data_IF_106818013538
#
_entry.id   IF_106818013538
#
_cell.length_a   1.000
_cell.length_b   1.000
_cell.length_c   1.000
_cell.angle_alpha   90.00
_cell.angle_beta   90.00
_cell.angle_gamma   90.00
#
_symmetry.space_group_name_H-M   'P 1'
#
loop_
_entity.id
_entity.type
_entity.pdbx_description
1 polymer ?
#
# COMPACT_ATOMS: atom_id res chain seq x y z
N UNK A 1 -14.10 21.71 5.32
CA UNK A 1 -13.07 21.78 4.67
C UNK A 1 -12.11 20.17 4.80
N UNK A 2 -12.24 19.05 3.92
CA UNK A 2 -11.42 17.73 3.89
C UNK A 2 -9.98 18.19 4.28
N UNK A 3 -9.46 17.93 5.35
CA UNK A 3 -7.82 18.26 5.56
C UNK A 3 -6.65 17.22 5.17
N UNK A 4 -6.03 17.60 4.34
CA UNK A 4 -4.76 16.73 3.78
C UNK A 4 -3.57 16.82 4.33
N UNK A 5 -2.96 15.98 5.22
CA UNK A 5 -1.68 15.96 5.52
C UNK A 5 -0.84 15.26 4.52
N UNK A 6 -0.22 15.89 3.81
CA UNK A 6 1.11 15.51 2.82
C UNK A 6 2.34 15.13 3.87
N UNK A 7 2.55 14.23 3.43
CA UNK A 7 4.42 13.05 4.11
C UNK A 7 5.17 12.94 2.54
N UNK A 8 5.85 13.94 1.58
CA UNK A 8 6.66 13.11 1.01
C UNK A 8 7.56 12.57 1.02
N UNK A 9 8.40 12.75 2.44
CA UNK A 9 9.40 11.68 2.73
C UNK A 9 10.72 11.81 1.71
N UNK A 10 11.20 10.45 2.05
CA UNK A 10 12.46 10.54 1.26
C UNK A 10 12.60 10.08 -0.26
N UNK A 11 13.74 10.33 -0.93
CA UNK A 11 14.27 9.91 -2.15
C UNK A 11 13.18 10.60 -3.07
N UNK A 12 12.42 9.93 -3.95
CA UNK A 12 11.56 9.86 -5.07
C UNK A 12 9.98 10.14 -4.46
N UNK A 13 10.24 10.50 -3.34
CA UNK A 13 8.75 10.64 -2.71
C UNK A 13 8.18 11.85 -2.67
N UNK A 14 9.31 12.92 -2.83
CA UNK A 14 9.20 14.15 -3.55
C UNK A 14 8.49 14.11 -4.30
N UNK A 15 9.42 14.06 -5.42
CA UNK A 15 8.82 13.83 -7.25
C UNK A 15 7.51 13.32 -6.79
N UNK A 16 7.15 11.87 -7.29
CA UNK A 16 5.88 11.66 -6.85
C UNK A 16 4.75 12.00 -6.21
N UNK A 17 4.81 12.98 -4.94
CA UNK A 17 4.03 13.64 -4.44
C UNK A 17 3.43 14.67 -5.03
N UNK A 18 4.54 15.48 -5.76
CA UNK A 18 4.63 16.59 -6.74
C UNK A 18 3.53 16.29 -7.71
N UNK A 19 3.77 15.56 -7.90
CA UNK A 19 2.46 14.97 -9.74
C UNK A 19 1.39 14.75 -9.30
N UNK A 20 1.19 13.77 -7.77
CA UNK A 20 -0.14 13.81 -7.28
C UNK A 20 -0.79 15.44 -6.89
N UNK A 21 -0.01 15.99 -6.38
CA UNK A 21 -0.72 17.26 -6.07
C UNK A 21 -1.22 18.11 -7.52
N UNK A 22 -0.49 18.14 -8.67
CA UNK A 22 -1.20 18.71 -9.95
C UNK A 22 -2.58 18.17 -9.63
N UNK A 23 -2.84 16.99 -9.70
CA UNK A 23 -4.15 16.14 -9.95
C UNK A 23 -4.83 16.47 -9.14
N UNK A 24 -4.83 16.49 -7.56
CA UNK A 24 -5.45 17.43 -6.76
C UNK A 24 -5.32 18.65 -6.68
N UNK A 25 -5.15 19.47 -7.02
CA UNK A 25 -5.39 20.81 -7.28
C UNK A 25 -6.00 21.58 -8.66
N UNK A 26 -5.89 20.77 -9.80
CA UNK A 26 -7.03 20.66 -10.47
C UNK A 26 -8.31 20.16 -10.17
N UNK A 27 -8.32 18.52 -9.59
CA UNK A 27 -9.97 18.40 -9.14
C UNK A 27 -10.37 19.35 -7.84
N UNK A 28 -9.88 19.70 -7.04
CA UNK A 28 -9.95 20.98 -6.30
C UNK A 28 -10.66 21.97 -6.77
N UNK A 29 -10.01 22.44 -7.70
CA UNK A 29 -10.32 23.87 -8.61
C UNK A 29 -11.72 23.41 -8.92
N UNK A 30 -11.71 22.61 -9.78
CA UNK A 30 -12.62 21.69 -10.46
C UNK A 30 -14.15 21.31 -9.89
N UNK A 31 -14.21 20.49 -9.19
CA UNK A 31 -15.04 19.91 -8.24
C UNK A 31 -15.91 20.91 -7.18
N UNK A 32 -14.52 22.30 -7.11
CA UNK A 32 -15.05 22.98 -5.91
C UNK A 32 -14.69 22.11 -4.43
N UNK A 33 -13.83 21.24 -4.05
CA UNK A 33 -14.02 20.27 -3.18
C UNK A 33 -13.59 20.91 -1.81
N UNK A 34 -12.87 21.47 -2.03
CA UNK A 34 -12.36 22.70 -0.93
C UNK A 34 -11.62 21.76 0.25
N UNK A 35 -10.58 21.03 -0.69
CA UNK A 35 -9.66 20.59 -0.15
C UNK A 35 -8.37 21.42 0.59
N UNK A 36 -7.77 20.96 1.79
CA UNK A 36 -7.16 22.02 2.36
C UNK A 36 -5.46 21.26 2.17
N UNK A 37 -4.43 21.54 2.05
CA UNK A 37 -3.49 20.93 2.15
C UNK A 37 -2.40 21.53 3.25
N UNK A 38 -1.64 20.48 4.24
CA UNK A 38 -0.79 20.90 5.03
C UNK A 38 0.38 19.64 5.01
N UNK A 39 1.35 20.25 4.60
CA UNK A 39 3.08 19.49 4.51
C UNK A 39 3.55 19.79 6.06
N UNK A 40 4.15 18.64 6.18
CA UNK A 40 5.40 18.08 7.52
C UNK A 40 6.15 17.25 7.13
N UNK A 41 6.96 17.15 8.47
CA UNK A 41 8.52 16.51 7.53
C UNK A 41 8.08 15.05 8.15
N UNK A 42 8.50 13.65 7.51
CA UNK A 42 8.76 12.82 7.31
C UNK A 42 9.76 11.94 7.18
N UNK A 43 10.27 10.72 7.93
CA UNK A 43 11.39 9.71 7.68
C UNK A 43 12.46 10.55 7.90
N UNK A 44 13.62 9.98 6.70
CA UNK A 44 14.62 10.66 6.76
C UNK A 44 14.88 12.42 6.68
N UNK A 45 13.64 13.16 5.99
CA UNK A 45 13.79 14.17 5.86
C UNK A 45 13.74 14.61 7.56
N UNK A 46 12.73 14.18 8.22
CA UNK A 46 12.92 14.39 9.57
C UNK A 46 13.62 14.10 10.61
N UNK A 47 14.97 13.38 9.92
CA UNK A 47 15.58 12.55 11.26
C UNK A 47 16.92 14.01 10.35
N UNK A 48 17.26 14.28 9.47
CA UNK A 48 18.02 15.42 9.08
C UNK A 48 17.54 16.55 9.86
N UNK A 49 16.48 17.29 10.21
CA UNK A 49 16.38 18.00 10.53
C UNK A 49 16.56 18.44 12.13
N UNK A 50 15.20 17.25 12.42
CA UNK A 50 14.80 16.81 13.83
C UNK A 50 15.45 16.00 14.59
N UNK A 51 16.06 15.12 14.35
CA UNK A 51 16.74 13.89 14.79
C UNK A 51 16.10 12.43 15.52
N UNK A 52 14.63 12.87 14.63
CA UNK A 52 13.90 12.14 14.86
C UNK A 52 12.99 12.05 13.24
N UNK A 53 12.34 10.86 13.67
CA UNK A 53 11.80 9.99 12.13
C UNK A 53 10.29 10.51 11.71
N UNK A 54 9.88 11.25 12.92
CA UNK A 54 8.35 12.11 12.93
C UNK A 54 8.05 12.16 14.56
N UNK A 55 7.76 13.75 14.16
CA UNK A 55 7.15 14.43 15.53
C UNK A 55 6.06 14.20 15.96
N UNK A 56 5.93 14.40 17.55
CA UNK A 56 4.74 14.18 17.82
C UNK A 56 3.55 15.40 17.39
N UNK A 57 4.23 16.51 16.58
CA UNK A 57 3.23 17.15 16.62
C UNK A 57 2.64 16.75 14.98
N UNK A 58 3.32 16.35 13.96
CA UNK A 58 3.32 15.53 12.92
C UNK A 58 2.00 14.67 13.27
N UNK A 59 2.20 13.63 14.27
CA UNK A 59 1.17 12.86 14.92
C UNK A 59 -0.06 13.51 14.67
N UNK A 60 -0.06 14.49 15.72
CA UNK A 60 -1.60 15.12 15.96
C UNK A 60 -2.08 16.15 14.66
N UNK A 61 -1.62 16.69 13.59
CA UNK A 61 -1.63 16.79 12.53
C UNK A 61 -2.37 15.50 12.01
N UNK A 62 -1.82 14.51 11.51
CA UNK A 62 -2.29 13.41 11.27
C UNK A 62 -3.52 12.91 11.88
N UNK A 63 -3.44 13.04 13.15
CA UNK A 63 -4.87 12.66 13.97
C UNK A 63 -6.20 13.68 13.45
N UNK A 64 -5.78 15.12 13.36
CA UNK A 64 -6.87 15.96 12.98
C UNK A 64 -7.20 16.33 11.79
N UNK A 65 -6.41 15.55 10.40
CA UNK A 65 -6.99 14.93 9.23
C UNK A 65 -7.68 14.24 8.63
N UNK A 66 -8.23 14.39 7.84
CA UNK A 66 -9.38 13.50 7.15
C UNK A 66 -8.32 12.22 6.30
N UNK A 67 -7.75 12.53 5.73
CA UNK A 67 -6.55 11.68 5.41
C UNK A 67 -5.08 11.87 5.35
N UNK A 68 -4.04 11.08 5.30
CA UNK A 68 -2.85 11.10 5.07
C UNK A 68 -2.39 10.92 3.89
N UNK A 69 -1.36 11.89 3.31
CA UNK A 69 -1.07 11.06 1.31
C UNK A 69 0.74 11.03 1.82
N UNK A 70 1.30 10.10 1.74
CA UNK A 70 2.63 9.99 1.77
C UNK A 70 3.55 9.67 0.40
N UNK A 71 4.50 9.94 0.35
CA UNK A 71 5.24 9.58 -0.67
C UNK A 71 5.86 8.32 -0.66
N UNK A 72 7.11 8.57 0.12
CA UNK A 72 8.33 7.21 0.12
C UNK A 72 9.13 7.88 1.48
N UNK A 73 9.68 6.73 2.33
CA UNK A 73 10.60 6.33 3.30
C UNK A 73 11.77 5.38 3.39
N UNK A 74 12.86 5.91 3.20
CA UNK A 74 14.61 5.64 3.86
C UNK A 74 15.24 5.76 2.85
N UNK A 75 16.34 5.21 3.26
CA UNK A 75 17.48 5.21 2.16
C UNK A 75 18.78 5.27 3.08
N UNK A 76 20.29 4.79 1.91
CA UNK A 76 21.38 4.50 2.85
C UNK A 76 21.83 5.06 3.63
N UNK A 77 21.90 6.85 3.84
CA UNK A 77 22.12 7.70 4.28
C UNK A 77 21.66 7.18 6.07
N UNK A 78 20.73 6.18 6.11
CA UNK A 78 20.22 6.38 7.62
C UNK A 78 20.55 4.72 7.83
N UNK A 79 20.96 3.70 7.14
CA UNK A 79 20.90 2.82 6.82
C UNK A 79 21.98 2.20 8.43
N UNK A 80 22.66 2.82 8.92
CA UNK A 80 24.14 2.57 9.88
C UNK A 80 23.31 2.90 11.48
N UNK A 81 22.13 3.87 11.77
CA UNK A 81 21.71 3.70 12.43
C UNK A 81 20.92 2.71 13.54
N UNK A 82 20.69 2.76 14.85
CA UNK A 82 20.11 1.80 15.78
C UNK A 82 18.73 2.27 14.70
N UNK A 83 18.29 0.57 15.02
CA UNK A 83 16.69 0.21 14.31
C UNK A 83 15.66 1.36 15.24
N UNK A 84 15.80 1.97 15.93
CA UNK A 84 14.70 2.33 17.05
C UNK A 84 14.22 4.16 16.47
N UNK A 85 15.52 4.32 16.07
CA UNK A 85 15.57 6.09 14.91
C UNK A 85 16.06 5.98 13.69
N UNK A 86 15.51 4.73 12.77
CA UNK A 86 15.29 4.99 11.40
C UNK A 86 14.07 5.39 10.97
N UNK A 87 14.49 5.71 9.43
CA UNK A 87 12.96 6.72 8.60
C UNK A 87 11.51 5.52 9.22
N UNK A 88 12.13 4.26 8.85
CA UNK A 88 10.99 3.52 8.83
C UNK A 88 10.14 3.03 10.20
N UNK A 89 10.68 3.95 11.23
CA UNK A 89 10.19 3.87 12.11
C UNK A 89 9.23 4.70 12.68
N UNK A 90 8.95 6.04 12.00
CA UNK A 90 7.81 6.96 11.58
C UNK A 90 7.06 6.26 10.85
N UNK A 91 6.92 5.16 9.96
CA UNK A 91 5.37 4.74 9.48
C UNK A 91 5.23 4.06 10.29
N UNK A 92 6.06 3.26 11.07
CA UNK A 92 5.48 2.20 12.08
C UNK A 92 4.59 2.61 12.96
N UNK A 93 5.14 3.77 13.54
CA UNK A 93 4.88 4.51 14.24
C UNK A 93 3.47 5.42 13.63
N UNK A 94 3.46 6.45 12.57
CA UNK A 94 2.24 6.88 12.24
C UNK A 94 1.42 5.52 11.85
N UNK A 95 1.79 4.70 11.01
CA UNK A 95 0.15 3.62 11.63
C UNK A 95 -0.25 3.09 12.32
N UNK A 96 0.61 2.81 13.90
CA UNK A 96 0.08 2.72 14.64
C UNK A 96 -0.90 3.47 15.52
N UNK A 97 -0.39 4.71 15.78
CA UNK A 97 -1.11 5.99 16.44
C UNK A 97 -2.00 6.20 15.81
N UNK A 98 -2.51 5.90 14.47
CA UNK A 98 -3.68 6.34 13.60
C UNK A 98 -4.79 5.10 13.62
N UNK A 99 -4.24 4.63 14.46
CA UNK A 99 -4.55 3.05 14.34
C UNK A 99 -4.65 2.03 13.00
N UNK A 100 -4.30 2.25 12.01
CA UNK A 100 -4.12 2.05 10.72
C UNK A 100 -4.02 0.80 10.62
N UNK A 101 -5.16 -0.48 11.10
CA UNK A 101 -4.93 -1.76 11.36
C UNK A 101 -5.26 -2.22 9.43
N UNK A 102 -5.79 -1.49 8.92
CA UNK A 102 -6.00 -2.60 7.57
C UNK A 102 -5.74 -2.04 6.39
N UNK A 103 -4.17 -2.80 5.80
CA UNK A 103 -3.69 -2.09 4.23
C UNK A 103 -4.49 -2.74 3.49
N UNK A 104 -4.81 -1.87 2.60
CA UNK A 104 -5.12 -2.56 1.36
C UNK A 104 -4.44 -2.12 0.13
N UNK A 105 -4.44 -2.92 -0.64
CA UNK A 105 -3.12 -3.52 -1.73
C UNK A 105 -3.55 -4.00 -2.92
N UNK A 106 -4.32 -3.19 -4.21
CA UNK A 106 -4.70 -4.06 -5.14
C UNK A 106 -4.35 -3.67 -6.01
N UNK A 107 -3.62 -5.35 -6.50
CA UNK A 107 -2.63 -5.60 -7.34
C UNK A 107 -3.90 -5.71 -8.66
N UNK A 108 -3.89 -4.82 -9.83
CA UNK A 108 -4.40 -5.17 -11.23
C UNK A 108 -3.55 -4.96 -12.17
N UNK A 109 -3.38 -6.13 -13.38
CA UNK A 109 -2.82 -6.15 -14.59
C UNK A 109 -4.14 -5.00 -15.03
N UNK A 110 -3.50 -4.25 -15.59
CA UNK A 110 -3.41 -2.95 -16.40
C UNK A 110 -3.24 -3.96 -18.06
N UNK A 111 -4.64 -3.94 -18.96
CA UNK A 111 -4.43 -4.70 -20.31
C UNK A 111 -2.89 -3.96 -21.22
N UNK A 112 -2.81 -2.80 -21.08
CA UNK A 112 -1.96 -1.76 -22.19
C UNK A 112 -0.19 -2.88 -21.63
N UNK A 113 -0.46 -3.10 -19.99
CA UNK A 113 1.27 -3.54 -19.25
C UNK A 113 0.76 -5.10 -19.50
N UNK A 114 0.07 -6.01 -19.75
CA UNK A 114 0.50 -7.55 -19.73
C UNK A 114 1.61 -8.12 -20.17
N UNK A 115 2.36 -7.24 -20.81
CA UNK A 115 4.25 -7.77 -21.36
C UNK A 115 4.98 -7.03 -20.41
N UNK A 116 4.53 -6.12 -19.30
CA UNK A 116 5.47 -5.94 -18.95
C UNK A 116 5.58 -7.11 -17.67
N UNK A 117 4.51 -7.59 -17.54
CA UNK A 117 4.88 -8.90 -16.54
C UNK A 117 5.99 -10.40 -17.01
N UNK A 118 6.41 -10.37 -16.29
CA UNK A 118 7.53 -11.93 -16.26
C UNK A 118 6.77 -12.97 -16.92
N UNK A 119 5.84 -13.19 -15.95
CA UNK A 119 4.44 -14.38 -16.78
C UNK A 119 4.15 -14.01 -17.65
N UNK A 120 3.22 -15.38 -18.51
CA UNK A 120 2.74 -15.67 -19.42
C UNK A 120 1.55 -14.80 -19.75
N UNK A 121 1.73 -14.07 -20.73
CA UNK A 121 0.05 -13.19 -20.72
C UNK A 121 -1.32 -14.08 -20.62
N UNK A 122 -1.58 -15.24 -20.56
CA UNK A 122 -2.69 -15.87 -20.46
C UNK A 122 -2.72 -16.14 -19.25
N UNK A 123 -1.92 -15.84 -18.26
CA UNK A 123 -1.89 -16.32 -16.65
C UNK A 123 -2.29 -15.28 -15.74
N UNK A 124 -1.57 -13.96 -16.61
CA UNK A 124 -1.92 -12.64 -15.49
C UNK A 124 -2.87 -11.57 -16.18
N UNK A 125 -3.05 -11.99 -17.43
CA UNK A 125 -4.57 -10.56 -18.32
C UNK A 125 -5.93 -11.02 -17.67
N UNK A 126 -5.78 -10.08 -17.32
CA UNK A 126 -7.71 -9.77 -16.38
C UNK A 126 -7.15 -10.26 -14.86
N UNK A 127 -5.87 -10.01 -14.31
CA UNK A 127 -5.84 -10.73 -12.78
C UNK A 127 -6.11 -8.79 -12.05
N UNK A 128 -7.31 -9.24 -10.87
CA UNK A 128 -7.32 -7.93 -10.06
C UNK A 128 -7.59 -8.40 -9.30
N UNK A 129 -7.40 -8.48 -8.29
CA UNK A 129 -6.58 -9.12 -6.56
C UNK A 129 -6.77 -7.86 -5.92
N UNK A 130 -7.25 -7.57 -4.67
CA UNK A 130 -7.50 -6.84 -3.48
C UNK A 130 -6.60 -7.99 -2.13
N UNK A 131 -5.53 -7.82 -1.73
CA UNK A 131 -4.49 -8.13 -0.31
C UNK A 131 -4.99 -6.88 0.78
N UNK A 132 -5.67 -7.64 1.17
CA UNK A 132 -6.40 -7.10 3.39
C UNK A 132 -5.09 -7.64 3.96
N UNK A 133 -4.07 -7.14 4.42
CA UNK A 133 -2.87 -7.17 5.04
C UNK A 133 -3.59 -6.60 6.74
N UNK A 134 -3.76 -7.30 7.65
CA UNK A 134 -3.42 -6.97 8.85
C UNK A 134 -2.23 -5.66 8.83
N UNK A 135 -2.13 -4.32 9.19
CA UNK A 135 -0.84 -4.05 9.75
C UNK A 135 -0.36 -3.31 11.07
N UNK A 136 -1.27 -3.41 12.14
CA UNK A 136 -0.41 -2.67 13.37
C UNK A 136 -0.27 -3.75 14.44
N UNK A 137 -0.43 -5.44 14.17
CA UNK A 137 -0.26 -6.34 14.87
C UNK A 137 0.40 -7.75 14.58
N UNK A 138 0.71 -8.48 14.84
CA UNK A 138 1.53 -9.97 14.54
C UNK A 138 3.19 -9.39 15.06
N UNK A 139 4.16 -10.10 14.63
CA UNK A 139 5.53 -10.16 14.58
C UNK A 139 6.07 -8.82 14.41
N UNK A 140 5.56 -8.12 13.72
CA UNK A 140 6.33 -6.69 13.63
C UNK A 140 6.23 -5.81 14.64
N UNK A 141 5.53 -5.59 15.85
CA UNK A 141 4.95 -5.17 16.74
C UNK A 141 4.90 -5.98 18.61
N UNK A 142 4.76 -7.63 17.89
CA UNK A 142 5.20 -8.09 19.11
C UNK A 142 6.21 -8.48 20.15
N UNK A 143 6.05 -8.78 21.42
CA UNK A 143 7.10 -8.62 22.42
C UNK A 143 7.21 -9.80 23.16
N UNK A 144 7.63 -10.80 23.94
CA UNK A 144 9.26 -9.63 23.64
C UNK A 144 9.91 -9.50 22.71
N UNK A 145 10.79 -8.83 22.04
CA UNK A 145 11.99 -8.49 21.04
C UNK A 145 13.55 -8.48 21.34
N UNK A 146 14.35 -8.44 20.41
CA UNK A 146 15.53 -8.00 20.48
C UNK A 146 16.68 -8.98 20.49
N UNK A 147 18.17 -8.68 20.66
CA UNK A 147 19.08 -9.53 20.66
C UNK A 147 19.73 -9.54 21.76
N UNK A 148 20.18 -10.54 22.42
CA UNK A 148 20.29 -10.88 23.77
C UNK A 148 21.79 -11.70 23.46
N UNK A 149 23.27 -11.33 24.59
CA UNK A 149 24.27 -12.24 24.39
C UNK A 149 23.54 -13.47 25.52
N UNK A 150 23.68 -14.18 25.00
CA UNK A 150 23.84 -15.14 25.79
C UNK A 150 25.53 -16.27 26.69
N UNK A 151 26.36 -15.39 25.91
CA UNK A 151 27.51 -15.29 26.62
C UNK A 151 28.64 -14.10 25.67
N UNK A 152 29.73 -14.77 25.89
CA UNK A 152 31.01 -14.08 25.34
C UNK A 152 31.16 -14.15 23.96
N UNK A 153 30.25 -14.89 23.08
CA UNK A 153 30.33 -15.86 21.40
C UNK A 153 29.31 -15.97 21.29
N UNK A 154 27.87 -16.24 22.06
CA UNK A 154 26.75 -16.37 21.32
C UNK A 154 25.95 -15.43 21.52
N UNK A 155 24.70 -15.06 20.37
CA UNK A 155 23.65 -14.17 20.47
C UNK A 155 22.55 -15.19 20.18
N UNK A 156 21.49 -14.30 20.77
CA UNK A 156 20.14 -15.16 20.53
C UNK A 156 19.28 -14.00 20.13
N UNK A 157 18.49 -14.08 18.87
CA UNK A 157 17.64 -13.08 18.42
C UNK A 157 16.29 -13.35 18.98
N UNK A 158 15.34 -12.54 19.23
CA UNK A 158 14.15 -13.11 19.41
C UNK A 158 13.00 -11.78 18.70
N UNK A 159 12.04 -12.52 18.54
CA UNK A 159 10.90 -11.95 17.87
C UNK A 159 9.06 -12.56 18.29
N UNK A 160 8.30 -11.86 18.79
CA UNK A 160 6.79 -12.92 19.10
C UNK A 160 5.66 -12.55 18.15
N UNK A 161 5.56 -13.85 17.48
CA UNK A 161 4.31 -13.52 16.84
C UNK A 161 3.05 -13.91 17.42
N UNK A 162 2.17 -12.61 17.61
CA UNK A 162 0.81 -12.83 18.62
C UNK A 162 0.02 -12.00 17.94
N UNK A 163 -1.25 -12.31 17.90
CA UNK A 163 -2.32 -11.85 17.50
C UNK A 163 -3.76 -12.11 18.87
N UNK A 164 -4.54 -11.24 19.41
CA UNK A 164 -5.83 -11.21 19.69
C UNK A 164 -6.81 -11.84 18.70
N UNK A 165 -7.79 -12.59 19.34
CA UNK A 165 -9.20 -12.69 18.60
C UNK A 165 -9.37 -11.48 18.45
N UNK A 166 -10.01 -10.23 18.58
CA UNK A 166 -10.32 -9.01 18.40
C UNK A 166 -9.04 -8.11 17.53
N UNK A 167 -8.11 -8.11 17.23
CA UNK A 167 -7.27 -7.93 16.38
C UNK A 167 -7.75 -8.82 14.49
N UNK A 168 -7.92 -9.99 15.16
CA UNK A 168 -8.36 -11.07 13.60
C UNK A 168 -9.92 -10.72 13.31
N UNK A 169 -10.61 -10.20 14.77
CA UNK A 169 -12.14 -9.97 13.66
C UNK A 169 -12.27 -8.86 13.12
N UNK A 170 -11.28 -7.58 13.65
CA UNK A 170 -11.27 -6.17 12.63
C UNK A 170 -11.04 -6.10 11.17
N UNK A 171 -10.09 -7.27 10.82
CA UNK A 171 -9.33 -7.33 9.99
C UNK A 171 -9.89 -8.16 8.98
N UNK A 172 -10.68 -9.01 9.84
CA UNK A 172 -11.41 -10.64 8.75
C UNK A 172 -12.79 -9.42 8.19
N UNK A 173 -13.24 -8.74 8.99
CA UNK A 173 -14.76 -8.15 8.55
C UNK A 173 -14.23 -6.56 7.52
N UNK A 174 -12.83 -6.25 7.53
CA UNK A 174 -13.25 -5.32 6.59
C UNK A 174 -12.78 -6.22 5.27
N UNK A 175 -11.69 -7.13 5.12
CA UNK A 175 -11.88 -8.25 4.31
C UNK A 175 -13.02 -8.54 3.33
N UNK A 176 -14.62 -9.52 4.12
CA UNK A 176 -15.69 -9.52 3.97
C UNK A 176 -16.27 -8.33 3.17
N UNK A 177 -16.51 -7.32 3.87
CA UNK A 177 -16.83 -6.25 3.31
C UNK A 177 -16.36 -6.01 2.19
N UNK A 178 -15.17 -5.66 2.03
CA UNK A 178 -14.58 -5.49 0.50
C UNK A 178 -15.16 -6.78 -0.33
N UNK A 179 -15.06 -8.02 -0.09
CA UNK A 179 -15.37 -8.89 -1.27
C UNK A 179 -17.06 -8.94 -1.69
N UNK A 180 -18.06 -8.65 -0.60
CA UNK A 180 -19.42 -8.26 -0.64
C UNK A 180 -19.10 -7.01 -1.45
N UNK A 181 -18.68 -6.23 -2.25
CA UNK A 181 -18.76 -5.41 -3.36
C UNK A 181 -17.69 -5.83 -4.26
N UNK A 182 -17.23 -7.05 -4.60
CA UNK A 182 -16.34 -7.69 -5.82
C UNK A 182 -16.93 -9.24 -5.78
N UNK A 183 -16.26 -9.73 -6.20
CA UNK A 183 -16.84 -11.10 -6.44
C UNK A 183 -17.16 -12.26 -5.42
N UNK A 184 -17.35 -11.40 -4.31
CA UNK A 184 -17.56 -12.43 -3.18
C UNK A 184 -16.83 -13.83 -2.88
N UNK A 185 -15.69 -13.53 -2.77
CA UNK A 185 -14.40 -14.64 -2.48
C UNK A 185 -13.36 -14.09 -1.52
N UNK A 186 -13.57 -14.76 -0.94
CA UNK A 186 -11.72 -14.44 0.46
C UNK A 186 -11.28 -15.67 0.67
N UNK A 187 -9.95 -15.42 0.24
CA UNK A 187 -8.50 -16.20 0.52
C UNK A 187 -7.96 -16.25 1.88
N UNK A 188 -8.43 -16.21 3.06
CA UNK A 188 -7.38 -17.05 4.25
C UNK A 188 -6.31 -17.32 4.23
N UNK A 189 -5.04 -16.44 4.83
CA UNK A 189 -3.89 -16.76 4.04
C UNK A 189 -3.43 -17.16 5.43
N UNK A 190 -2.81 -18.24 5.95
CA UNK A 190 -2.01 -18.75 7.35
C UNK A 190 -0.87 -20.04 7.09
N UNK A 191 -0.79 -19.76 8.61
CA UNK A 191 0.34 -21.51 8.24
C UNK A 191 -0.22 -22.07 9.92
N UNK A 192 -1.59 -22.36 9.27
CA UNK A 192 -2.52 -23.29 10.89
C UNK A 192 -2.10 -24.45 11.08
N UNK A 193 -1.18 -25.35 10.35
CA UNK A 193 -0.55 -26.39 10.19
C UNK A 193 0.94 -26.54 11.15
N UNK A 194 1.34 -25.09 11.63
CA UNK A 194 2.07 -25.41 12.54
C UNK A 194 1.97 -24.24 13.12
N UNK A 195 1.96 -23.29 13.36
CA UNK A 195 1.44 -22.22 14.03
C UNK A 195 -0.07 -21.91 14.97
N UNK A 196 0.41 -22.25 16.19
CA UNK A 196 -0.78 -21.99 17.21
C UNK A 196 -1.90 -20.85 16.69
N UNK A 197 -1.11 -19.41 17.28
CA UNK A 197 -1.65 -18.16 16.34
C UNK A 197 -1.94 -17.85 15.22
N UNK A 198 -1.79 -18.73 14.17
CA UNK A 198 -2.54 -18.97 13.23
C UNK A 198 -3.59 -20.01 12.73
N UNK A 199 -3.51 -20.87 13.92
CA UNK A 199 -4.98 -22.01 14.29
C UNK A 199 -5.93 -20.78 14.64
N UNK A 200 -5.52 -19.85 15.68
CA UNK A 200 -6.53 -18.79 16.29
C UNK A 200 -6.95 -17.83 15.04
N UNK A 201 -6.44 -17.52 14.41
CA UNK A 201 -6.45 -16.51 12.81
C UNK A 201 -7.61 -17.53 11.66
N UNK A 202 -7.34 -18.76 11.95
CA UNK A 202 -8.02 -19.68 10.91
C UNK A 202 -9.42 -19.47 11.14
N UNK A 203 -9.39 -19.96 12.84
CA UNK A 203 -10.89 -20.44 13.75
C UNK A 203 -11.94 -18.97 13.85
N UNK A 204 -10.91 -18.19 14.11
CA UNK A 204 -11.78 -16.52 14.16
C UNK A 204 -12.13 -15.72 12.95
N UNK A 205 -11.46 -15.72 11.70
CA UNK A 205 -11.94 -15.75 10.35
C UNK A 205 -13.11 -16.51 9.52
N UNK A 206 -12.99 -17.98 10.35
CA UNK A 206 -14.26 -18.95 9.96
C UNK A 206 -15.51 -18.51 10.74
N UNK A 207 -15.38 -18.27 12.27
CA UNK A 207 -16.32 -17.81 13.03
C UNK A 207 -16.77 -16.71 12.03
N UNK A 208 -15.93 -15.67 12.24
CA UNK A 208 -16.61 -14.14 11.33
C UNK A 208 -17.58 -14.42 10.53
N UNK A 209 -17.09 -15.32 9.44
CA UNK A 209 -17.50 -15.62 7.82
C UNK A 209 -18.74 -16.25 8.11
N UNK A 210 -19.21 -17.42 9.54
CA UNK A 210 -19.91 -18.15 8.94
C UNK A 210 -20.89 -17.07 10.03
N UNK A 211 -20.91 -16.13 10.96
CA UNK A 211 -21.84 -15.20 12.16
C UNK A 211 -22.40 -14.39 11.16
N UNK A 212 -21.34 -13.70 10.31
CA UNK A 212 -21.84 -12.14 9.76
C UNK A 212 -22.10 -12.25 8.30
N UNK A 213 -20.83 -13.02 7.42
CA UNK A 213 -20.86 -12.67 6.08
C UNK A 213 -21.21 -14.55 5.65
N UNK A 214 -22.11 -15.18 5.48
CA UNK A 214 -22.90 -16.71 5.08
C UNK A 214 -23.09 -16.23 3.68
N UNK A 215 -22.86 -15.39 3.05
CA UNK A 215 -23.03 -15.60 1.60
C UNK A 215 -21.65 -15.31 0.69
N UNK A 216 -20.24 -14.91 1.84
CA UNK A 216 -19.13 -14.97 1.33
C UNK A 216 -18.51 -16.18 1.12
N UNK A 217 -18.09 -17.08 -0.15
CA UNK A 217 -17.30 -18.00 -0.16
C UNK A 217 -16.11 -17.88 0.30
N UNK A 218 -15.24 -18.34 1.57
CA UNK A 218 -14.13 -18.80 1.92
C UNK A 218 -13.25 -20.00 1.44
N UNK A 219 -12.18 -19.45 0.62
CA UNK A 219 -10.96 -20.19 0.93
C UNK A 219 -10.29 -20.33 2.00
N UNK A 220 -9.25 -21.48 2.46
CA UNK A 220 -8.15 -21.26 3.45
C UNK A 220 -7.05 -21.91 2.44
N UNK A 221 -6.14 -21.03 2.57
CA UNK A 221 -4.44 -21.46 2.34
C UNK A 221 -3.52 -21.58 3.17
N UNK A 222 -2.55 -22.28 2.78
CA UNK A 222 -1.00 -21.79 3.61
C UNK A 222 -0.28 -20.84 3.16
N UNK A 223 0.25 -20.06 3.54
CA UNK A 223 1.47 -18.69 3.04
C UNK A 223 2.07 -19.81 2.02
N UNK A 224 2.67 -20.77 1.91
CA UNK A 224 3.65 -21.33 1.18
C UNK A 224 2.77 -21.78 -0.36
N UNK A 225 1.89 -22.28 0.12
CA UNK A 225 0.70 -22.54 -0.75
C UNK A 225 0.45 -21.40 -1.64
N UNK A 226 -0.19 -20.68 -1.26
CA UNK A 226 -0.62 -18.66 -1.49
C UNK A 226 0.25 -18.45 -2.33
N UNK A 227 2.02 -18.66 -2.21
CA UNK A 227 2.78 -17.69 -3.15
C UNK A 227 2.99 -19.15 -4.63
N UNK A 228 2.54 -19.96 -4.34
CA UNK A 228 3.08 -21.11 -5.32
C UNK A 228 1.45 -20.80 -6.13
N UNK A 229 0.23 -20.25 -6.12
CA UNK A 229 -0.88 -19.99 -6.32
C UNK A 229 -1.30 -18.70 -7.03
N UNK A 230 -0.35 -17.71 -6.66
CA UNK A 230 -0.54 -16.52 -7.01
C UNK A 230 0.35 -16.57 -8.22
N UNK A 231 1.48 -17.37 -8.51
CA UNK A 231 2.39 -17.98 -9.79
C UNK A 231 1.45 -18.31 -10.74
N UNK A 232 1.31 -19.42 -10.11
CA UNK A 232 0.26 -20.43 -11.05
C UNK A 232 -1.09 -20.11 -11.83
N UNK A 233 -2.01 -19.61 -10.75
CA UNK A 233 -3.46 -19.07 -10.99
C UNK A 233 -3.98 -18.14 -10.29
N UNK A 234 -3.70 -17.07 -10.44
CA UNK A 234 -3.56 -15.69 -10.12
C UNK A 234 -4.68 -14.83 -9.80
N UNK A 235 -5.56 -15.04 -11.40
CA UNK A 235 -6.94 -15.07 -11.77
C UNK A 235 -7.86 -15.23 -10.82
N UNK A 236 -7.69 -16.49 -10.16
CA UNK A 236 -8.78 -16.88 -8.66
C UNK A 236 -8.89 -16.40 -7.79
N UNK A 237 -7.76 -15.62 -7.41
CA UNK A 237 -8.20 -14.88 -6.42
C UNK A 237 -9.12 -13.60 -6.13
N UNK A 238 -9.42 -12.83 -5.63
CA UNK A 238 -10.48 -11.96 -5.27
C UNK A 238 -10.09 -10.85 -4.24
N UNK A 239 -10.18 -11.34 -2.49
CA UNK A 239 -9.50 -11.16 -1.86
C UNK A 239 -8.89 -11.71 -1.02
N UNK A 240 -7.88 -11.47 -0.66
CA UNK A 240 -6.94 -12.33 -0.14
C UNK A 240 -6.33 -11.67 1.16
N UNK A 241 -7.00 -12.16 2.31
CA UNK A 241 -6.60 -12.02 3.74
C UNK A 241 -5.32 -12.53 4.42
N UNK A 242 -5.04 -11.74 4.91
CA UNK A 242 -3.36 -11.97 5.80
C UNK A 242 -2.95 -11.61 6.99
N UNK A 243 -2.37 -12.04 7.77
CA UNK A 243 -1.36 -11.23 8.78
C UNK A 243 -0.46 -10.85 8.81
N UNK A 244 0.06 -9.88 9.47
CA UNK A 244 1.44 -8.23 9.10
C UNK A 244 2.41 -8.98 8.04
N UNK A 245 3.25 -10.13 8.46
CA UNK A 245 4.10 -10.76 7.69
C UNK A 245 4.01 -11.57 6.72
N UNK A 246 2.67 -12.26 6.60
CA UNK A 246 2.50 -12.68 5.08
C UNK A 246 1.62 -11.63 4.65
N UNK A 247 0.65 -10.85 5.11
CA UNK A 247 0.56 -10.39 4.00
C UNK A 247 1.21 -9.08 3.17
N UNK A 248 2.57 -9.08 4.11
CA UNK A 248 3.49 -8.19 3.43
C UNK A 248 3.91 -9.10 2.20
N UNK A 249 4.44 -10.01 2.18
CA UNK A 249 5.18 -11.00 1.07
C UNK A 249 4.21 -11.23 0.34
N UNK A 250 2.98 -11.64 0.28
CA UNK A 250 2.18 -11.86 -0.42
C UNK A 250 1.51 -10.71 -1.51
N UNK A 251 1.79 -9.51 -0.90
CA UNK A 251 1.32 -8.36 -1.08
C UNK A 251 2.78 -7.79 -2.58
N UNK A 252 3.62 -8.34 -2.04
CA UNK A 252 4.64 -7.80 -2.83
C UNK A 252 4.80 -8.37 -4.06
N UNK A 253 4.83 -9.95 -3.78
CA UNK A 253 4.46 -10.98 -4.87
C UNK A 253 3.65 -10.82 -5.98
N UNK A 254 1.93 -10.38 -4.86
CA UNK A 254 0.96 -10.16 -6.16
C UNK A 254 1.07 -9.07 -7.02
N UNK A 255 2.07 -7.84 -6.23
CA UNK A 255 3.07 -6.61 -6.95
C UNK A 255 3.77 -7.15 -8.26
N UNK A 256 4.32 -8.15 -8.20
CA UNK A 256 5.43 -8.09 -9.56
C UNK A 256 4.54 -8.43 -10.43
N UNK A 257 3.73 -9.29 -10.23
CA UNK A 257 2.47 -9.87 -11.38
C UNK A 257 1.64 -8.61 -12.35
N UNK A 258 1.54 -7.58 -11.97
CA UNK A 258 1.49 -6.34 -12.61
C UNK A 258 2.69 -5.70 -13.38
N UNK A 259 3.77 -6.19 -12.99
CA UNK A 259 5.04 -5.73 -14.08
C UNK A 259 5.73 -4.91 -12.93
N UNK A 260 5.28 -3.89 -12.01
CA UNK A 260 6.39 -3.12 -11.14
C UNK A 260 5.57 -2.60 -10.09
N UNK A 261 6.31 -2.93 -9.17
CA UNK A 261 6.33 -1.81 -8.06
C UNK A 261 5.40 -0.47 -8.23
N UNK A 262 5.85 -0.13 -8.61
CA UNK A 262 5.86 1.36 -9.43
C UNK A 262 4.11 1.90 -10.09
N UNK A 263 3.29 0.54 -9.68
CA UNK A 263 2.13 0.93 -10.39
C UNK A 263 0.73 0.67 -9.11
N UNK A 264 1.66 0.32 -8.05
CA UNK A 264 0.33 -0.26 -7.19
C UNK A 264 0.61 0.91 -5.79
N UNK A 265 -0.60 1.44 -5.95
CA UNK A 265 -1.35 2.50 -4.62
C UNK A 265 -1.49 1.13 -3.16
N UNK A 266 -1.54 1.76 -2.42
CA UNK A 266 -1.94 1.39 -1.18
C UNK A 266 -2.95 2.96 -0.05
N UNK A 267 -3.96 1.50 0.51
CA UNK A 267 -5.02 2.50 1.75
C UNK A 267 -4.22 2.05 2.88
N UNK A 268 -3.85 2.39 4.31
CA UNK A 268 -4.42 1.74 5.57
C UNK A 268 -5.32 2.46 6.00
N UNK A 269 -6.23 1.84 6.60
CA UNK A 269 -7.56 2.54 6.64
C UNK A 269 -7.76 1.91 8.73
N UNK A 270 -7.76 3.18 9.24
CA UNK A 270 -8.09 3.15 10.60
C UNK A 270 -9.14 3.56 11.63
N UNK A 271 -9.32 3.38 12.77
CA UNK A 271 -10.58 3.81 13.59
C UNK A 271 -9.73 5.30 13.79
N UNK A 272 -8.95 5.60 13.84
CA UNK A 272 -8.63 7.22 14.00
C UNK A 272 -8.05 7.69 13.02
N UNK A 273 -8.30 7.43 11.51
CA UNK A 273 -7.58 8.10 10.70
C UNK A 273 -6.98 6.97 9.41
N UNK A 274 -6.83 7.52 8.42
CA UNK A 274 -6.21 6.78 6.91
C UNK A 274 -4.78 7.36 6.52
N UNK A 275 -4.19 6.52 5.89
CA UNK A 275 -3.04 6.49 5.31
C UNK A 275 -2.88 6.33 3.61
N UNK A 276 -2.74 6.99 2.91
CA UNK A 276 -1.94 6.33 1.56
C UNK A 276 -1.35 6.68 0.85
N UNK A 277 -0.29 5.57 0.88
CA UNK A 277 0.97 5.61 -0.14
C UNK A 277 1.03 4.65 -1.09
N UNK A 278 2.11 5.30 -1.85
CA UNK A 278 2.73 4.01 -2.50
C UNK A 278 3.27 2.89 -2.38
N UNK A 279 3.53 1.08 -2.93
CA UNK A 279 3.92 0.62 -2.15
C UNK A 279 5.46 0.48 -2.59
N UNK A 280 5.75 1.25 -3.44
CA UNK A 280 7.24 1.36 -3.96
C UNK A 280 7.92 2.25 -2.64
N UNK A 281 9.24 1.70 -2.61
CA UNK A 281 10.16 2.79 -1.47
C UNK A 281 10.48 3.59 -2.27
N UNK A 282 11.60 4.13 -1.20
CA UNK A 282 12.15 5.52 -2.16
C UNK A 282 12.96 5.58 -3.17
N UNK A 283 13.31 4.76 -3.77
CA UNK A 283 14.55 4.47 -5.17
C UNK A 283 15.47 5.26 -4.58
N UNK A 284 16.49 5.87 -3.83
CA UNK A 284 17.15 6.62 -3.90
C UNK A 284 18.22 6.42 -5.01
N UNK A 285 18.58 5.69 -5.21
CA UNK A 285 19.33 5.44 -6.73
C UNK A 285 19.00 6.76 -7.77
N UNK A 286 17.55 6.68 -7.62
CA UNK A 286 16.89 7.75 -8.67
C UNK A 286 16.16 8.87 -8.88
N UNK A 287 16.59 9.01 -7.46
CA UNK A 287 15.98 10.56 -6.37
C UNK A 287 16.42 11.80 -7.30
N UNK A 288 15.44 12.65 -7.31
CA UNK A 288 16.32 14.06 -8.16
C UNK A 288 16.15 14.08 -9.56
N UNK A 289 16.39 12.46 -10.33
CA UNK A 289 16.76 12.61 -11.25
C UNK A 289 15.61 12.73 -12.78
N UNK A 290 14.19 12.69 -11.68
CA UNK A 290 12.96 12.84 -12.93
C UNK A 290 12.81 11.31 -13.28
N UNK A 291 12.93 10.09 -12.75
CA UNK A 291 12.86 9.23 -13.60
C UNK A 291 11.91 8.15 -12.77
N UNK A 292 11.41 8.57 -12.01
CA UNK A 292 10.29 8.14 -10.64
C UNK A 292 8.88 7.80 -12.08
N UNK A 293 8.46 6.61 -11.77
CA UNK A 293 7.17 6.13 -11.93
C UNK A 293 5.72 7.07 -10.83
N UNK A 294 5.28 8.33 -11.65
CA UNK A 294 4.36 8.42 -10.34
C UNK A 294 2.71 8.11 -10.68
N UNK A 295 2.70 7.18 -11.57
CA UNK A 295 1.51 6.38 -11.20
C UNK A 295 1.31 5.74 -9.91
N UNK A 296 1.39 5.23 -9.45
CA UNK A 296 1.08 4.45 -7.78
C UNK A 296 0.87 5.38 -7.20
N UNK A 297 1.26 6.60 -7.21
CA UNK A 297 1.34 8.06 -6.13
C UNK A 297 -0.21 8.78 -6.91
N UNK A 298 -0.66 8.48 -8.35
CA UNK A 298 -1.83 9.17 -8.33
C UNK A 298 -3.18 8.32 -8.00
N UNK A 299 -2.79 7.00 -8.00
CA UNK A 299 -3.63 5.72 -8.15
C UNK A 299 -3.78 5.84 -6.60
N UNK A 300 -2.69 5.84 -5.95
CA UNK A 300 -2.91 6.32 -3.86
C UNK A 300 -3.85 7.58 -3.78
N UNK A 301 -3.81 8.64 -4.44
CA UNK A 301 -4.30 9.59 -4.67
C UNK A 301 -6.03 9.28 -4.73
N UNK A 302 -5.95 8.72 -6.10
CA UNK A 302 -7.89 8.19 -6.00
C UNK A 302 -8.07 6.87 -5.15
N UNK A 303 -7.60 6.07 -4.46
CA UNK A 303 -7.95 5.44 -3.27
C UNK A 303 -8.10 6.61 -2.11
N UNK A 304 -7.67 7.53 -1.76
CA UNK A 304 -7.72 8.38 -0.98
C UNK A 304 -9.43 9.34 -1.52
N UNK A 305 -9.28 9.47 -2.43
CA UNK A 305 -10.57 10.53 -2.64
C UNK A 305 -11.93 9.25 -2.59
N UNK A 306 -11.40 8.08 -2.72
CA UNK A 306 -12.64 7.32 -2.87
C UNK A 306 -13.08 6.76 -1.39
N UNK A 307 -11.86 6.23 -0.16
CA UNK A 307 -11.89 5.91 0.98
C UNK A 307 -12.21 6.42 1.94
N UNK A 308 -11.70 7.98 2.27
CA UNK A 308 -11.70 8.96 3.12
C UNK A 308 -13.31 9.75 2.71
N UNK A 309 -12.77 10.26 1.10
CA UNK A 309 -13.94 11.28 0.56
C UNK A 309 -15.22 10.97 0.09
N UNK A 310 -15.68 9.51 -0.11
CA UNK A 310 -16.26 9.04 -0.90
C UNK A 310 -16.34 9.84 -1.75
N UNK A 311 -15.62 10.32 -2.46
CA UNK A 311 -15.53 10.27 -4.24
C UNK A 311 -15.37 9.62 -5.62
N UNK A 312 -16.17 8.12 -5.27
CA UNK A 312 -15.90 7.18 -6.18
C UNK A 312 -15.94 7.38 -7.84
N UNK A 313 -16.80 8.41 -8.10
CA UNK A 313 -17.06 8.86 -9.49
C UNK A 313 -15.54 9.54 -9.78
N UNK A 314 -14.79 10.50 -9.02
CA UNK A 314 -13.64 11.14 -9.41
C UNK A 314 -12.55 10.34 -9.24
N UNK A 315 -12.80 9.78 -8.32
CA UNK A 315 -11.96 8.07 -7.87
C UNK A 315 -11.42 7.35 -9.68
N UNK A 316 -13.04 7.10 -9.70
CA UNK A 316 -12.79 6.55 -11.49
C UNK A 316 -12.36 7.33 -12.50
N UNK A 317 -12.26 8.70 -12.73
CA UNK A 317 -12.08 9.43 -13.65
C UNK A 317 -10.69 8.88 -13.49
N UNK A 318 -9.89 9.37 -12.49
CA UNK A 318 -8.38 9.61 -12.45
C UNK A 318 -7.29 7.64 -12.77
N UNK A 319 -8.81 6.63 -12.30
CA UNK A 319 -8.25 5.60 -12.67
C UNK A 319 -8.44 5.55 -14.92
N UNK A 320 -9.53 5.85 -15.01
CA UNK A 320 -9.61 6.27 -16.90
C UNK A 320 -8.50 6.84 -17.66
N UNK A 321 -7.96 7.63 -16.62
CA UNK A 321 -6.91 8.89 -17.39
C UNK A 321 -5.63 8.04 -17.26
N UNK A 322 -5.45 7.30 -16.31
CA UNK A 322 -3.89 6.30 -16.08
C UNK A 322 -4.22 5.38 -17.41
N UNK A 323 -5.19 4.75 -17.64
CA UNK A 323 -5.70 3.68 -18.54
C UNK A 323 -5.35 4.42 -19.60
N UNK A 324 -6.02 5.13 -20.00
CA UNK A 324 -6.05 6.07 -21.50
C UNK A 324 -4.21 6.15 -21.88
N UNK A 325 -3.58 6.88 -21.29
CA UNK A 325 -2.23 7.52 -20.90
C UNK A 325 -1.49 5.68 -21.05
N UNK A 326 -1.55 4.84 -20.85
CA UNK A 326 -1.13 3.34 -20.94
C UNK A 326 -1.54 3.06 -22.01
N UNK A 327 -2.91 3.13 -22.63
CA UNK A 327 -3.37 2.70 -24.52
C UNK A 327 -2.40 3.33 -25.39
N UNK A 328 -1.94 4.65 -24.86
CA UNK A 328 -1.28 5.04 -25.60
C UNK A 328 -0.27 5.27 -26.09
N UNK A 329 0.57 3.94 -24.98
CA UNK A 329 2.06 3.31 -25.35
C UNK A 329 3.02 4.77 -24.44
N UNK A 330 2.41 5.20 -23.55
CA UNK A 330 3.57 6.04 -22.52
C UNK A 330 4.21 5.22 -21.15
N UNK A 331 5.18 5.02 -21.40
CA UNK A 331 6.04 4.45 -19.92
C UNK A 331 7.33 5.27 -19.60
N UNK A 332 7.04 4.74 -17.98
CA UNK A 332 8.28 5.46 -17.55
C UNK A 332 9.51 4.14 -17.09
N UNK A 333 10.77 4.58 -17.32
CA UNK A 333 11.54 3.79 -17.41
C UNK A 333 11.21 2.02 -16.35
N UNK A 334 10.64 1.90 -15.24
CA UNK A 334 10.05 0.60 -14.82
C UNK A 334 9.07 -0.34 -15.70
N UNK A 335 8.76 0.19 -16.30
CA UNK A 335 7.33 -0.34 -17.32
C UNK A 335 7.79 -0.35 -18.86
N UNK A 336 9.14 0.18 -19.02
CA UNK A 336 9.12 0.31 -20.57
C UNK A 336 9.37 -0.67 -21.38
N UNK A 337 9.05 -0.99 -22.38
CA UNK A 337 9.07 -2.03 -23.31
C UNK A 337 9.20 -1.64 -24.82
N UNK A 338 10.29 -2.07 -25.50
CA UNK A 338 10.38 -1.82 -26.79
C UNK A 338 9.19 -1.51 -27.70
N UNK A 339 9.81 -0.44 -28.52
CA UNK A 339 8.37 0.52 -28.97
C UNK A 339 7.15 0.72 -28.33
N UNK A 340 7.62 1.03 -27.03
CA UNK A 340 7.14 2.03 -26.07
C UNK A 340 7.47 3.42 -26.03
N UNK A 341 6.52 4.62 -25.83
CA UNK A 341 7.07 5.99 -25.83
C UNK A 341 7.58 5.97 -24.49
N UNK A 342 8.96 6.20 -24.41
CA UNK A 342 9.92 6.37 -22.91
C UNK A 342 9.63 7.78 -22.36
N UNK A 343 8.53 8.32 -20.91
CA UNK A 343 8.59 9.87 -20.47
C UNK A 343 9.41 9.36 -19.38
N UNK A 344 9.35 10.67 -18.95
CA UNK A 344 9.98 10.34 -17.46
C UNK A 344 8.61 11.43 -16.45
N UNK A 345 9.10 11.25 -15.23
CA UNK A 345 8.37 11.30 -13.94
C UNK A 345 7.01 12.50 -14.17
N UNK A 346 7.91 13.58 -14.76
CA UNK A 346 6.93 14.70 -14.73
C UNK A 346 6.07 14.97 -16.48
N UNK A 347 6.77 14.21 -16.86
CA UNK A 347 6.20 14.10 -18.41
C UNK A 347 4.88 13.04 -18.45
N UNK A 348 4.41 12.16 -17.50
CA UNK A 348 4.00 10.95 -17.24
C UNK A 348 2.72 11.31 -16.47
N UNK A 349 3.14 12.39 -15.49
CA UNK A 349 2.13 13.08 -14.54
C UNK A 349 0.96 13.95 -15.46
N UNK A 350 2.00 15.03 -16.38
CA UNK A 350 1.41 15.50 -17.21
C UNK A 350 0.23 15.04 -18.18
N UNK A 351 1.09 14.08 -19.18
CA UNK A 351 -0.05 13.61 -19.61
C UNK A 351 -1.09 12.37 -18.72
N UNK A 352 -1.13 12.30 -17.44
CA UNK A 352 -2.75 12.06 -16.82
C UNK A 352 -3.25 13.10 -16.93
N UNK A 353 -2.50 14.58 -16.11
CA UNK A 353 -3.41 15.25 -15.86
C UNK A 353 -4.26 16.00 -17.35
N UNK A 354 -3.21 16.19 -18.15
CA UNK A 354 -4.13 16.38 -19.25
C UNK A 354 -5.17 15.53 -20.02
N UNK A 355 -4.96 14.04 -20.06
CA UNK A 355 -6.38 13.48 -20.33
C UNK A 355 -7.31 13.28 -19.32
N UNK A 356 -6.67 13.35 -18.16
CA UNK A 356 -8.00 14.00 -17.55
C UNK A 356 -8.86 15.33 -17.17
N UNK A 357 -7.89 16.69 -17.52
CA UNK A 357 -8.74 17.32 -18.37
C UNK A 357 -9.78 17.51 -19.54
N UNK A 358 -8.98 16.66 -20.56
CA UNK A 358 -10.06 16.01 -21.80
C UNK A 358 -11.29 15.78 -21.24
N UNK A 359 -11.08 14.52 -20.55
CA UNK A 359 -12.62 14.09 -20.21
C UNK A 359 -13.32 14.51 -18.99
N UNK A 360 -13.12 15.80 -18.64
CA UNK A 360 -13.86 16.47 -17.76
C UNK A 360 -14.86 17.24 -18.05
#
# INVERSE_FOLDING_TARGET
>A
MPKILLLPGDGIGTEVTNESMKILNFLNEKENLGLEFEEALFGGACLDEQNIPITDETIEIAKESDAVLMGAVGGPKWDTLPHEIRPERGLLRIRKELDAFANLRPAVVFGPLKNASTLKNEIVDGVDIMVVRELTGGIYFGTPRGIEYLDSSEKKGTNTLSYTTSEIKRIARVAFEIAQKRNKRVTSIDKANVLEVMQLWRDTVTEVKETQFPEIELEHLYVDNAAMQLIRRPRSFDVMLAGNMFGDIISDEAAQLTGSLGMLPSASIGSQGAIYEPVHGSAPDIAGKNLANPIASILTTAMMLKYSLNLDSISNKIHRSVDSVLEQRYRTGDIYEEGAKKVNCTEMGSLILEDLKANY
#
